data_IF_331895366484
#
_entry.id   IF_331895366484
#
_cell.length_a   1.000
_cell.length_b   1.000
_cell.length_c   1.000
_cell.angle_alpha   90.00
_cell.angle_beta   90.00
_cell.angle_gamma   90.00
#
_symmetry.space_group_name_H-M   'P 1'
#
loop_
_entity.id
_entity.type
_entity.pdbx_description
1 polymer ?
#
# COMPACT_ATOMS: atom_id res chain seq x y z
N UNK A 1 5.00 -52.38 39.88
CA UNK A 1 5.48 -53.09 41.40
C UNK A 1 4.53 -52.62 42.44
N UNK A 2 3.36 -53.74 42.50
CA UNK A 2 3.07 -54.88 41.99
C UNK A 2 1.93 -55.68 42.77
N UNK A 3 0.72 -55.96 42.03
CA UNK A 3 -0.21 -56.49 42.88
C UNK A 3 -0.56 -57.89 41.98
N UNK A 4 -0.09 -59.10 41.97
CA UNK A 4 -0.52 -59.88 41.37
C UNK A 4 -1.57 -61.38 42.17
N UNK A 5 -2.09 -62.02 42.05
CA UNK A 5 -3.24 -63.28 42.10
C UNK A 5 -4.26 -62.95 43.26
N UNK A 6 -5.45 -63.37 43.16
CA UNK A 6 -6.43 -64.28 43.77
C UNK A 6 -7.05 -65.49 42.86
N UNK A 7 -6.91 -66.49 43.28
CA UNK A 7 -7.15 -67.82 42.41
C UNK A 7 -9.14 -67.76 42.65
N UNK A 8 -9.33 -68.41 42.08
CA UNK A 8 -10.40 -69.73 42.01
C UNK A 8 -11.09 -70.71 41.42
N UNK A 9 -11.14 -71.89 40.55
CA UNK A 9 -11.35 -72.92 39.76
C UNK A 9 -12.35 -73.69 40.42
N UNK A 10 -13.68 -73.94 39.94
CA UNK A 10 -14.69 -74.91 39.90
C UNK A 10 -15.91 -75.21 38.94
N UNK A 11 -15.83 -75.73 38.34
CA UNK A 11 -16.93 -75.94 37.50
C UNK A 11 -17.18 -77.30 36.58
N UNK A 12 -16.58 -78.63 37.32
CA UNK A 12 -16.74 -79.78 36.44
C UNK A 12 -17.97 -80.12 37.07
N UNK A 13 -19.00 -79.91 36.42
CA UNK A 13 -20.33 -80.88 36.71
C UNK A 13 -21.29 -81.22 35.16
N UNK A 14 -20.62 -82.11 34.67
CA UNK A 14 -21.74 -83.74 34.15
C UNK A 14 -22.78 -83.06 33.39
N UNK A 15 -22.20 -82.38 32.18
CA UNK A 15 -22.93 -82.20 31.17
C UNK A 15 -23.36 -83.76 30.11
N UNK A 16 -23.32 -84.90 30.62
CA UNK A 16 -23.29 -86.36 29.90
C UNK A 16 -24.39 -87.00 30.46
N UNK A 17 -25.77 -86.25 29.83
CA UNK A 17 -26.74 -87.42 29.58
C UNK A 17 -28.40 -86.27 29.56
N UNK A 18 -28.02 -85.48 27.99
CA UNK A 18 -29.36 -84.24 28.05
C UNK A 18 -29.68 -84.54 26.42
N UNK A 19 -29.75 -85.74 25.90
CA UNK A 19 -29.37 -84.95 24.14
C UNK A 19 -31.15 -86.07 23.90
N UNK A 20 -32.06 -86.45 24.55
CA UNK A 20 -33.47 -86.93 23.82
C UNK A 20 -34.45 -86.45 25.19
N UNK A 21 -34.69 -84.85 24.96
CA UNK A 21 -35.96 -84.25 26.28
C UNK A 21 -36.81 -83.81 25.09
N UNK A 22 -37.89 -84.43 24.27
CA UNK A 22 -39.12 -83.78 23.50
C UNK A 22 -39.55 -82.31 24.51
N UNK A 23 -39.29 -81.97 25.20
CA UNK A 23 -40.27 -81.21 26.27
C UNK A 23 -38.99 -79.94 26.11
N UNK A 24 -37.71 -80.09 26.32
CA UNK A 24 -36.85 -79.25 26.14
C UNK A 24 -36.25 -78.64 24.92
N UNK A 25 -37.03 -80.10 24.00
CA UNK A 25 -36.59 -79.42 22.66
C UNK A 25 -37.59 -78.64 22.06
N UNK A 26 -38.71 -78.88 22.23
CA UNK A 26 -39.72 -77.85 21.98
C UNK A 26 -39.99 -76.80 22.35
N UNK A 27 -39.25 -76.45 23.92
CA UNK A 27 -39.00 -75.40 24.44
C UNK A 27 -38.15 -74.19 23.78
N UNK A 28 -37.20 -75.37 23.16
CA UNK A 28 -36.19 -74.89 22.42
C UNK A 28 -36.29 -73.74 21.22
N UNK A 29 -37.18 -74.83 20.29
CA UNK A 29 -37.66 -74.30 19.60
C UNK A 29 -38.51 -73.50 19.24
N UNK A 30 -39.72 -73.08 20.29
CA UNK A 30 -40.39 -72.12 20.93
C UNK A 30 -39.57 -70.66 20.87
N UNK A 31 -38.62 -71.12 21.78
CA UNK A 31 -37.97 -69.58 22.03
C UNK A 31 -36.40 -69.70 20.87
N UNK A 32 -36.31 -69.84 19.86
CA UNK A 32 -35.86 -69.80 18.77
C UNK A 32 -36.63 -69.16 17.83
N UNK A 33 -37.85 -69.73 17.73
CA UNK A 33 -39.24 -68.92 16.86
C UNK A 33 -39.33 -67.40 17.38
N UNK A 34 -39.59 -67.40 18.55
CA UNK A 34 -39.57 -66.07 19.49
C UNK A 34 -38.13 -65.04 18.94
N UNK A 35 -36.94 -65.42 19.31
CA UNK A 35 -35.70 -64.57 18.94
C UNK A 35 -35.67 -64.38 17.13
N UNK A 36 -35.81 -65.55 16.53
CA UNK A 36 -35.48 -65.31 15.02
C UNK A 36 -35.91 -64.47 14.29
N UNK A 37 -37.08 -64.03 14.13
CA UNK A 37 -37.09 -62.78 13.25
C UNK A 37 -36.63 -61.35 14.56
N UNK A 38 -35.85 -61.64 15.52
CA UNK A 38 -34.88 -60.45 15.68
C UNK A 38 -33.52 -60.41 15.65
N UNK A 39 -32.75 -61.66 15.42
CA UNK A 39 -31.39 -62.05 15.09
C UNK A 39 -31.55 -61.92 13.44
N UNK A 40 -32.16 -62.05 12.26
CA UNK A 40 -32.32 -61.97 11.09
C UNK A 40 -32.81 -60.56 10.81
N UNK A 41 -33.66 -59.57 11.63
CA UNK A 41 -33.59 -58.37 11.28
C UNK A 41 -32.11 -57.64 12.34
N UNK A 42 -31.64 -57.99 12.77
CA UNK A 42 -30.18 -57.56 13.42
C UNK A 42 -28.93 -57.90 12.19
N UNK A 43 -29.21 -59.20 11.62
CA UNK A 43 -27.93 -59.47 10.50
C UNK A 43 -28.53 -58.64 9.38
N UNK A 44 -29.65 -58.81 8.61
CA UNK A 44 -29.87 -57.92 8.13
C UNK A 44 -29.27 -56.36 7.75
N UNK A 45 -29.59 -56.03 9.24
CA UNK A 45 -29.01 -53.96 9.30
C UNK A 45 -27.46 -54.59 9.76
N UNK A 46 -26.89 -55.29 10.03
CA UNK A 46 -25.61 -55.31 10.24
C UNK A 46 -24.96 -55.37 8.28
N UNK A 47 -25.60 -56.04 7.88
CA UNK A 47 -25.13 -56.37 6.18
C UNK A 47 -25.49 -54.86 6.00
N UNK A 48 -26.61 -54.52 5.56
CA UNK A 48 -26.71 -53.20 5.25
C UNK A 48 -25.53 -51.85 5.17
N UNK A 49 -25.00 -52.04 6.95
CA UNK A 49 -24.10 -50.98 7.40
C UNK A 49 -23.09 -51.49 6.89
N UNK A 50 -22.49 -52.94 6.78
CA UNK A 50 -21.22 -53.34 5.95
C UNK A 50 -21.48 -52.79 4.78
N UNK A 51 -21.98 -52.75 4.24
CA UNK A 51 -22.31 -52.43 2.42
C UNK A 51 -22.08 -50.49 2.32
N UNK A 52 -22.46 -50.12 3.63
CA UNK A 52 -23.34 -48.55 3.10
C UNK A 52 -21.11 -48.44 3.80
N UNK A 53 -20.93 -49.07 4.59
CA UNK A 53 -19.56 -48.17 4.44
C UNK A 53 -18.76 -49.05 3.80
N UNK A 54 -18.51 -49.90 2.54
CA UNK A 54 -17.80 -49.81 2.10
C UNK A 54 -17.99 -49.03 0.61
N UNK A 55 -19.01 -48.86 0.62
CA UNK A 55 -19.65 -47.39 -0.74
C UNK A 55 -18.99 -46.21 -0.49
N UNK A 56 -19.08 -45.78 1.31
CA UNK A 56 -18.95 -44.87 2.05
C UNK A 56 -16.66 -44.49 1.73
N UNK A 57 -16.07 -46.00 2.01
CA UNK A 57 -14.41 -46.38 1.75
C UNK A 57 -14.30 -46.05 0.00
N UNK A 58 -15.04 -46.82 -0.86
CA UNK A 58 -14.59 -45.99 -2.27
C UNK A 58 -15.05 -44.54 -2.79
N UNK A 59 -16.17 -44.11 -2.40
CA UNK A 59 -16.47 -42.48 -2.24
C UNK A 59 -15.18 -41.64 -1.63
N UNK A 60 -14.30 -42.10 -0.39
CA UNK A 60 -13.57 -41.73 0.17
C UNK A 60 -12.03 -41.66 -0.70
N UNK A 61 -11.89 -42.85 -1.31
CA UNK A 61 -11.09 -43.00 -2.30
C UNK A 61 -10.76 -42.45 -3.45
N UNK A 62 -12.26 -42.53 -4.44
CA UNK A 62 -11.86 -41.32 -5.47
C UNK A 62 -12.32 -39.72 -4.95
N UNK A 63 -12.60 -39.24 -3.90
CA UNK A 63 -12.18 -37.86 -3.90
C UNK A 63 -11.08 -37.94 -3.25
N UNK A 64 -10.23 -38.54 -3.07
CA UNK A 64 -8.75 -38.37 -2.35
C UNK A 64 -7.78 -38.12 -3.69
N UNK A 65 -8.25 -39.23 -4.67
CA UNK A 65 -7.88 -38.86 -6.16
C UNK A 65 -7.98 -37.56 -6.60
N UNK A 66 -9.63 -37.34 -6.88
CA UNK A 66 -9.59 -36.23 -7.55
C UNK A 66 -9.02 -34.55 -6.57
N UNK A 67 -9.17 -34.78 -5.52
CA UNK A 67 -7.88 -33.41 -4.72
C UNK A 67 -6.44 -33.56 -5.11
N UNK A 68 -5.42 -34.90 -5.65
CA UNK A 68 -4.41 -35.18 -6.31
C UNK A 68 -4.40 -34.80 -7.20
N UNK A 69 -5.36 -34.92 -8.10
CA UNK A 69 -5.43 -34.43 -9.50
C UNK A 69 -5.78 -32.24 -9.63
N UNK A 70 -6.13 -32.33 -8.51
CA UNK A 70 -6.52 -30.93 -8.51
C UNK A 70 -5.29 -30.14 -8.28
N UNK A 71 -4.74 -31.01 -7.09
CA UNK A 71 -3.19 -30.48 -6.36
C UNK A 71 -1.80 -30.52 -7.53
N UNK A 72 -2.22 -31.21 -7.97
CA UNK A 72 -1.11 -31.52 -9.38
C UNK A 72 -1.29 -30.43 -10.43
N UNK A 73 -2.43 -30.37 -10.86
CA UNK A 73 -2.77 -29.62 -11.92
C UNK A 73 -2.44 -27.79 -11.06
N UNK A 74 -2.31 -27.47 -9.90
CA UNK A 74 -2.22 -26.38 -9.56
C UNK A 74 -0.46 -26.39 -9.14
N UNK A 75 -0.20 -26.99 -9.11
CA UNK A 75 1.53 -26.72 -9.10
C UNK A 75 2.10 -26.76 -10.12
N UNK A 76 1.56 -26.99 -11.67
CA UNK A 76 2.01 -26.66 -12.77
C UNK A 76 1.85 -25.07 -13.74
N UNK A 77 0.64 -24.17 -12.82
CA UNK A 77 0.72 -22.78 -13.58
C UNK A 77 2.50 -22.30 -13.33
N UNK A 78 2.58 -21.38 -14.70
CA UNK A 78 3.93 -20.44 -14.26
C UNK A 78 2.82 -19.41 -13.38
N UNK A 79 3.86 -19.12 -12.19
CA UNK A 79 3.32 -18.19 -11.59
C UNK A 79 2.94 -16.82 -11.79
N UNK A 80 1.67 -16.71 -11.47
CA UNK A 80 0.77 -15.57 -12.11
C UNK A 80 0.58 -14.34 -11.37
N UNK A 81 1.30 -14.30 -10.17
CA UNK A 81 1.20 -13.42 -9.09
C UNK A 81 2.11 -12.17 -9.81
N UNK A 82 3.39 -12.17 -9.97
CA UNK A 82 3.78 -11.48 -11.18
C UNK A 82 3.28 -10.61 -12.14
N UNK A 83 2.36 -11.35 -13.11
CA UNK A 83 1.32 -11.07 -13.89
C UNK A 83 0.47 -9.85 -13.56
N UNK A 84 -0.29 -10.71 -12.53
CA UNK A 84 -1.28 -10.12 -11.57
C UNK A 84 -0.99 -8.75 -10.92
N UNK A 85 0.15 -8.76 -10.16
CA UNK A 85 0.64 -7.90 -9.80
C UNK A 85 0.88 -6.56 -10.69
N UNK A 86 1.77 -7.30 -12.15
CA UNK A 86 1.63 -6.10 -13.22
C UNK A 86 0.63 -5.70 -13.84
N UNK A 87 -0.60 -6.34 -13.67
CA UNK A 87 -2.01 -6.13 -14.58
C UNK A 87 -2.72 -5.25 -13.54
N UNK A 88 -2.72 -5.17 -12.03
CA UNK A 88 -2.67 -4.50 -11.01
C UNK A 88 -1.85 -3.00 -11.07
N UNK A 89 -1.02 -2.90 -11.18
CA UNK A 89 -0.07 -2.07 -11.46
C UNK A 89 -0.03 -1.05 -12.72
N UNK A 90 -0.72 -1.95 -13.65
CA UNK A 90 -0.80 -1.47 -14.70
C UNK A 90 -2.21 -0.71 -14.78
N UNK A 91 -3.24 -1.10 -13.94
CA UNK A 91 -4.47 -0.22 -14.07
C UNK A 91 -4.20 0.97 -13.25
N UNK A 92 -3.73 0.56 -11.73
CA UNK A 92 -3.49 1.82 -11.32
C UNK A 92 -2.39 2.70 -12.06
N UNK A 93 -1.55 2.42 -12.80
CA UNK A 93 -1.20 3.95 -14.10
C UNK A 93 -1.95 4.47 -14.78
N UNK A 94 -3.14 3.52 -15.61
CA UNK A 94 -4.01 3.98 -16.27
C UNK A 94 -4.73 4.98 -15.69
N UNK A 95 -5.35 4.30 -14.43
CA UNK A 95 -6.22 5.07 -13.25
C UNK A 95 -5.79 6.50 -13.29
N UNK A 96 -4.22 6.55 -12.51
CA UNK A 96 -3.85 7.70 -12.29
C UNK A 96 -3.66 8.78 -13.57
N UNK A 97 -3.06 8.60 -14.89
CA UNK A 97 -3.52 8.98 -16.10
C UNK A 97 -4.82 9.68 -16.47
N UNK A 98 -5.49 8.69 -16.04
CA UNK A 98 -7.27 8.97 -16.60
C UNK A 98 -7.86 10.01 -15.62
N UNK A 99 -6.99 10.53 -14.25
CA UNK A 99 -7.62 11.52 -13.30
C UNK A 99 -6.86 12.67 -13.68
N UNK A 100 -5.31 12.63 -14.38
CA UNK A 100 -4.21 13.46 -14.78
C UNK A 100 -5.23 14.52 -15.64
N UNK A 101 -5.50 13.33 -16.72
CA UNK A 101 -6.36 13.78 -17.88
C UNK A 101 -7.81 14.97 -17.25
N UNK A 102 -8.20 14.20 -16.31
CA UNK A 102 -9.52 14.93 -15.82
C UNK A 102 -9.57 16.05 -15.31
N UNK A 103 -8.48 16.21 -14.20
CA UNK A 103 -8.14 17.32 -13.42
C UNK A 103 -7.49 18.48 -14.42
N UNK A 104 -7.28 17.79 -15.52
CA UNK A 104 -6.97 19.16 -16.59
C UNK A 104 -7.66 19.62 -17.46
N UNK A 105 -8.06 18.63 -17.64
CA UNK A 105 -9.74 19.44 -18.53
C UNK A 105 -10.69 20.05 -17.69
N UNK A 106 -10.66 19.47 -16.25
CA UNK A 106 -11.64 20.56 -15.77
C UNK A 106 -10.95 22.07 -14.98
N UNK A 107 -9.56 22.15 -14.43
CA UNK A 107 -8.69 23.14 -15.47
C UNK A 107 -8.88 24.19 -16.58
N UNK A 108 -8.70 23.58 -17.58
CA UNK A 108 -9.23 23.50 -19.04
C UNK A 108 -10.62 24.54 -18.85
N UNK A 109 -11.51 23.82 -18.89
CA UNK A 109 -12.66 24.26 -18.40
C UNK A 109 -13.07 25.81 -17.67
N UNK A 110 -12.25 25.60 -16.40
CA UNK A 110 -12.24 27.11 -15.51
C UNK A 110 -11.41 28.30 -16.32
N UNK A 111 -10.17 27.56 -17.38
CA UNK A 111 -9.49 28.86 -17.64
C UNK A 111 -10.45 29.25 -19.28
N UNK A 112 -10.98 28.23 -19.36
CA UNK A 112 -12.42 29.12 -20.37
C UNK A 112 -13.14 29.53 -20.13
N UNK A 113 -13.76 29.39 -18.75
CA UNK A 113 -15.17 30.12 -17.88
C UNK A 113 -14.26 31.31 -17.67
N UNK A 114 -13.12 31.38 -17.33
CA UNK A 114 -12.23 32.85 -16.89
C UNK A 114 -12.08 33.62 -18.04
N UNK A 115 -11.68 33.00 -19.16
CA UNK A 115 -11.49 33.98 -20.63
C UNK A 115 -12.84 34.25 -21.06
N UNK A 116 -14.38 33.38 -21.12
CA UNK A 116 -15.56 33.75 -21.66
C UNK A 116 -16.59 34.91 -20.38
N UNK A 117 -15.71 34.92 -18.95
CA UNK A 117 -16.30 35.94 -18.08
C UNK A 117 -15.32 37.23 -18.44
N UNK A 118 -13.82 37.16 -18.51
CA UNK A 118 -13.08 38.08 -19.41
C UNK A 118 -13.78 38.96 -20.26
N UNK A 119 -14.34 38.28 -21.52
CA UNK A 119 -15.00 38.47 -22.34
C UNK A 119 -16.61 38.79 -22.05
N UNK A 120 -17.17 38.62 -20.83
CA UNK A 120 -18.62 39.29 -20.31
C UNK A 120 -18.78 39.84 -19.52
N UNK A 121 -17.54 40.82 -19.51
CA UNK A 121 -17.65 42.34 -18.69
C UNK A 121 -18.95 42.88 -19.27
N UNK A 122 -19.28 42.54 -20.09
CA UNK A 122 -21.06 43.27 -20.93
C UNK A 122 -21.74 42.51 -19.75
N UNK A 123 -22.27 42.87 -18.77
CA UNK A 123 -23.39 42.50 -17.83
C UNK A 123 -23.77 41.18 -17.62
N UNK A 124 -24.95 41.04 -16.62
CA UNK A 124 -25.22 39.97 -15.74
C UNK A 124 -26.12 39.24 -15.69
N UNK A 125 -25.97 38.10 -15.14
CA UNK A 125 -26.79 37.28 -14.40
C UNK A 125 -26.31 35.54 -14.20
N UNK A 126 -26.93 35.40 -12.25
CA UNK A 126 -27.26 34.17 -11.63
C UNK A 126 -27.24 33.00 -12.36
N UNK A 127 -26.04 31.93 -11.67
CA UNK A 127 -26.30 31.17 -10.60
C UNK A 127 -26.38 29.60 -11.11
N UNK A 128 -26.11 28.33 -10.27
CA UNK A 128 -26.34 28.25 -8.98
C UNK A 128 -24.64 26.96 -8.68
N UNK A 129 -24.87 26.11 -7.57
CA UNK A 129 -23.87 24.99 -7.45
C UNK A 129 -24.26 23.82 -8.13
N UNK A 130 -23.23 22.77 -7.89
CA UNK A 130 -23.27 21.28 -8.11
C UNK A 130 -21.69 21.03 -7.42
N UNK A 131 -22.75 19.60 -6.48
CA UNK A 131 -21.62 18.72 -5.45
C UNK A 131 -20.79 17.59 -5.96
N UNK A 132 -19.65 17.55 -5.29
CA UNK A 132 -18.67 16.48 -5.25
C UNK A 132 -19.21 15.11 -5.76
N UNK A 133 -17.98 14.48 -6.30
CA UNK A 133 -17.65 13.01 -5.99
C UNK A 133 -16.38 12.56 -6.43
N UNK A 134 -15.45 11.14 -6.14
CA UNK A 134 -14.64 10.58 -6.21
C UNK A 134 -13.42 11.10 -5.77
N UNK A 135 -12.81 11.63 -5.14
CA UNK A 135 -11.96 11.63 -3.94
C UNK A 135 -10.58 10.83 -3.60
N UNK A 136 -10.70 9.93 -4.94
CA UNK A 136 -9.30 8.98 -4.89
C UNK A 136 -7.94 9.27 -5.70
N UNK A 137 -7.96 10.37 -6.19
CA UNK A 137 -6.78 10.59 -7.05
C UNK A 137 -5.97 11.78 -6.96
N UNK A 138 -7.10 12.83 -6.54
CA UNK A 138 -5.90 14.20 -5.99
C UNK A 138 -4.89 14.28 -5.50
N UNK A 139 -4.47 13.11 -4.57
CA UNK A 139 -3.35 13.35 -3.78
C UNK A 139 -2.52 13.55 -4.05
N UNK A 140 -1.47 13.07 -4.84
CA UNK A 140 -0.27 13.50 -5.35
C UNK A 140 -0.19 14.63 -6.36
N UNK A 141 -1.30 15.38 -6.59
CA UNK A 141 -1.54 16.61 -6.94
C UNK A 141 -1.82 17.85 -5.82
N UNK A 142 -2.49 17.45 -4.45
CA UNK A 142 -3.02 18.04 -3.46
C UNK A 142 -1.69 19.01 -2.77
N UNK A 143 -0.78 17.64 -2.86
CA UNK A 143 0.98 17.93 -1.72
C UNK A 143 1.69 18.81 -2.43
N UNK A 144 1.58 18.94 -3.73
CA UNK A 144 2.63 19.19 -4.90
C UNK A 144 1.87 21.01 -4.62
N UNK A 145 0.71 21.01 -4.62
CA UNK A 145 -0.01 22.54 -4.69
C UNK A 145 0.00 22.82 -2.87
N UNK A 146 0.10 22.40 -2.30
CA UNK A 146 0.09 22.64 -0.91
C UNK A 146 1.59 23.37 -0.63
N UNK A 147 2.86 22.41 -1.50
CA UNK A 147 4.14 22.73 -1.23
C UNK A 147 4.41 24.09 -1.85
N UNK A 148 3.73 24.26 -3.37
CA UNK A 148 3.31 25.52 -3.80
C UNK A 148 2.58 27.15 -3.03
N UNK A 149 1.80 26.89 -2.45
CA UNK A 149 0.81 27.16 -1.47
C UNK A 149 2.21 28.18 -0.10
N UNK A 150 2.64 27.06 0.35
CA UNK A 150 3.92 27.64 1.38
C UNK A 150 4.97 28.54 0.71
N UNK A 151 5.87 28.02 -0.55
CA UNK A 151 6.32 28.86 -0.92
C UNK A 151 5.83 30.29 -1.10
N UNK A 152 4.13 30.48 -1.80
CA UNK A 152 3.77 31.53 -2.32
C UNK A 152 3.77 32.45 -1.21
N UNK A 153 3.19 31.88 -0.52
CA UNK A 153 3.04 32.39 1.37
C UNK A 153 4.36 32.78 1.86
N UNK A 154 5.49 32.56 1.52
CA UNK A 154 6.96 33.00 1.85
C UNK A 154 7.39 33.83 0.58
N UNK A 155 6.74 34.10 -0.34
CA UNK A 155 7.26 34.29 -1.66
C UNK A 155 7.73 36.20 -1.24
N UNK A 156 7.29 37.28 -0.56
CA UNK A 156 7.68 38.18 -0.05
C UNK A 156 9.42 38.00 1.02
N UNK A 157 9.24 37.05 1.72
CA UNK A 157 10.72 36.86 2.57
C UNK A 157 11.32 36.07 1.32
N UNK A 158 11.30 35.54 0.49
CA UNK A 158 12.08 35.27 -0.82
C UNK A 158 12.62 35.92 -1.71
N UNK A 159 12.00 36.77 -1.85
CA UNK A 159 12.46 37.97 -2.61
C UNK A 159 12.97 39.12 -1.95
N UNK A 160 12.84 39.02 -0.58
CA UNK A 160 13.65 39.77 0.22
C UNK A 160 15.43 39.10 0.64
N UNK A 161 15.50 37.66 1.06
CA UNK A 161 16.39 36.70 0.61
C UNK A 161 16.99 36.72 -0.48
N UNK A 162 16.47 36.97 -1.64
CA UNK A 162 17.20 36.61 -2.87
C UNK A 162 18.27 35.81 -3.03
N UNK A 163 17.83 34.71 -3.07
CA UNK A 163 18.80 33.05 -3.44
C UNK A 163 19.64 33.15 -4.23
N UNK A 164 20.27 32.84 -4.17
CA UNK A 164 21.02 32.50 -5.72
C UNK A 164 21.14 30.85 -6.16
N UNK A 165 20.64 30.11 -6.08
CA UNK A 165 20.83 29.14 -6.10
C UNK A 165 19.57 27.90 -5.53
N UNK A 166 18.72 27.27 -5.68
CA UNK A 166 17.69 26.39 -5.68
C UNK A 166 17.63 24.79 -6.24
N UNK A 167 17.44 24.35 -5.24
CA UNK A 167 17.22 22.70 -5.57
C UNK A 167 15.84 22.51 -4.75
N UNK A 168 15.48 21.13 -6.05
CA UNK A 168 13.99 20.49 -5.66
C UNK A 168 14.29 18.89 -5.78
N UNK A 169 14.57 18.40 -4.69
CA UNK A 169 14.87 16.73 -4.93
C UNK A 169 13.37 15.97 -4.73
N UNK A 170 13.95 14.80 -5.37
CA UNK A 170 12.87 14.19 -6.15
C UNK A 170 11.26 14.92 -6.83
N UNK A 171 11.99 16.00 -8.31
CA UNK A 171 11.16 16.77 -8.96
C UNK A 171 9.59 16.19 -9.32
N UNK A 172 9.57 14.88 -9.93
CA UNK A 172 8.60 14.50 -10.83
C UNK A 172 8.57 15.14 -11.97
N UNK A 173 7.26 16.00 -12.01
CA UNK A 173 6.57 16.66 -13.01
C UNK A 173 7.62 17.90 -13.26
N UNK A 174 8.50 18.47 -12.16
CA UNK A 174 9.53 19.76 -11.99
C UNK A 174 8.14 20.67 -11.97
N UNK A 175 6.93 20.72 -11.51
CA UNK A 175 5.79 21.81 -11.35
C UNK A 175 6.25 22.78 -9.97
N UNK A 176 7.06 22.17 -9.18
CA UNK A 176 7.48 23.25 -7.69
C UNK A 176 8.54 24.12 -7.94
N UNK A 177 9.98 23.31 -8.79
CA UNK A 177 10.84 24.18 -9.46
C UNK A 177 10.32 24.90 -10.09
N UNK A 178 10.12 24.52 -11.14
CA UNK A 178 9.39 25.59 -12.36
C UNK A 178 8.37 26.70 -11.52
N UNK A 179 7.71 26.48 -10.64
CA UNK A 179 6.58 27.43 -10.23
C UNK A 179 7.20 28.32 -9.34
N UNK A 180 8.51 28.00 -8.53
CA UNK A 180 9.80 28.80 -7.77
C UNK A 180 10.46 29.58 -8.73
N UNK A 181 10.80 29.06 -10.08
CA UNK A 181 11.38 30.28 -11.32
C UNK A 181 10.71 30.75 -11.70
N UNK A 182 9.90 30.82 -12.07
CA UNK A 182 8.89 31.72 -12.47
C UNK A 182 8.54 32.83 -11.53
N UNK A 183 8.41 32.79 -10.05
CA UNK A 183 8.36 33.90 -9.04
C UNK A 183 9.47 34.54 -8.79
N UNK A 184 11.15 34.21 -8.95
CA UNK A 184 12.10 34.47 -8.86
C UNK A 184 13.00 34.19 -9.83
N UNK A 185 13.08 34.84 -11.03
CA UNK A 185 13.72 34.58 -12.44
C UNK A 185 15.34 34.83 -12.18
N UNK A 186 15.92 35.71 -11.05
CA UNK A 186 17.48 36.06 -11.10
C UNK A 186 17.74 34.60 -10.76
N UNK A 187 17.38 33.30 -10.09
CA UNK A 187 17.80 32.30 -9.52
C UNK A 187 18.72 31.49 -10.51
N UNK A 188 19.65 30.68 -9.65
CA UNK A 188 19.56 28.91 -10.39
C UNK A 188 18.88 27.87 -9.61
N UNK A 189 18.52 27.44 -10.99
CA UNK A 189 17.37 26.32 -10.88
C UNK A 189 18.39 24.45 -10.97
N UNK A 190 18.22 23.88 -10.28
CA UNK A 190 18.51 22.37 -10.32
C UNK A 190 17.36 21.46 -9.42
N UNK A 191 17.48 20.53 -10.51
CA UNK A 191 16.30 19.38 -9.61
C UNK A 191 17.12 18.11 -9.68
N UNK A 192 16.75 17.01 -9.13
CA UNK A 192 17.40 15.50 -9.03
C UNK A 192 15.87 14.69 -8.75
N UNK A 193 16.09 13.74 -9.74
CA UNK A 193 15.22 12.46 -9.46
C UNK A 193 16.07 10.85 -9.59
N UNK A 194 15.47 10.06 -9.28
CA UNK A 194 16.14 8.65 -9.00
C UNK A 194 15.27 8.17 -10.84
N UNK A 195 14.20 9.14 -11.32
CA UNK A 195 13.60 8.13 -12.51
C UNK A 195 14.68 9.21 -13.29
N UNK A 196 14.40 8.76 -14.67
CA UNK A 196 15.31 9.34 -15.50
C UNK A 196 14.28 9.88 -16.43
N UNK A 197 12.58 9.40 -15.92
CA UNK A 197 11.63 9.84 -16.79
C UNK A 197 11.34 11.16 -16.75
N UNK A 198 11.48 11.42 -14.95
CA UNK A 198 10.83 12.93 -14.24
C UNK A 198 12.02 13.45 -14.31
N UNK A 199 13.26 13.39 -14.62
CA UNK A 199 14.01 14.03 -15.05
C UNK A 199 14.02 14.68 -16.44
N UNK A 200 13.69 13.99 -17.80
CA UNK A 200 13.33 14.26 -18.35
C UNK A 200 12.23 15.95 -18.59
N UNK A 201 10.92 14.50 -17.64
CA UNK A 201 9.72 15.93 -17.46
C UNK A 201 9.79 16.70 -16.75
N UNK A 202 10.84 16.78 -15.94
CA UNK A 202 10.96 18.37 -15.19
C UNK A 202 11.64 19.54 -15.86
N UNK A 203 12.54 18.91 -17.20
CA UNK A 203 13.16 19.79 -17.88
C UNK A 203 11.76 19.73 -19.37
N UNK A 204 11.41 19.22 -19.37
CA UNK A 204 10.28 19.64 -20.61
C UNK A 204 9.10 21.11 -19.37
N UNK A 205 8.79 20.68 -18.76
CA UNK A 205 7.82 21.53 -17.61
C UNK A 205 8.73 23.15 -17.72
N UNK A 206 10.07 23.05 -17.30
CA UNK A 206 10.41 24.24 -17.06
C UNK A 206 10.54 24.74 -18.27
N UNK A 207 11.36 24.39 -20.14
CA UNK A 207 11.11 24.43 -21.02
C UNK A 207 10.34 25.23 -21.63
N UNK A 208 8.85 24.72 -21.13
CA UNK A 208 7.62 25.20 -21.87
C UNK A 208 7.22 26.36 -21.21
N UNK A 209 7.67 26.49 -19.85
CA UNK A 209 7.25 27.76 -18.81
C UNK A 209 8.16 28.64 -18.83
N UNK A 210 9.51 28.66 -19.62
CA UNK A 210 10.34 29.39 -20.39
C UNK A 210 11.62 29.67 -18.86
N UNK A 211 11.68 28.85 -18.24
CA UNK A 211 12.64 28.52 -16.73
C UNK A 211 13.53 27.78 -17.19
N UNK A 212 14.82 28.64 -16.78
CA UNK A 212 16.04 27.91 -16.99
C UNK A 212 16.21 26.82 -15.62
N UNK A 213 16.37 25.62 -16.05
CA UNK A 213 16.42 24.48 -14.71
C UNK A 213 17.50 23.31 -15.38
N UNK A 214 18.43 23.17 -14.27
CA UNK A 214 19.10 21.89 -14.61
C UNK A 214 18.27 20.69 -13.77
N UNK A 215 19.22 19.25 -14.48
CA UNK A 215 18.28 18.24 -14.11
C UNK A 215 19.36 17.33 -14.06
N UNK A 216 19.19 16.15 -12.54
CA UNK A 216 20.75 15.30 -12.78
C UNK A 216 19.72 14.42 -12.32
N UNK A 217 20.00 13.02 -12.92
CA UNK A 217 19.70 11.79 -12.82
C UNK A 217 20.36 11.09 -11.57
N UNK A 218 19.82 11.41 -10.16
CA UNK A 218 20.79 10.90 -9.04
C UNK A 218 19.63 10.17 -7.92
N UNK A 219 20.28 9.59 -6.81
CA UNK A 219 19.40 9.24 -5.84
C UNK A 219 20.14 10.31 -4.89
N UNK A 220 18.62 10.83 -4.17
CA UNK A 220 18.42 12.21 -3.22
C UNK A 220 19.36 13.22 -4.22
N UNK A 221 20.54 13.92 -3.31
CA UNK A 221 21.42 14.70 -3.64
C UNK A 221 23.06 14.52 -3.12
N UNK A 222 23.01 13.25 -3.40
CA UNK A 222 24.62 12.21 -3.01
C UNK A 222 25.48 12.85 -3.69
N UNK A 223 25.60 13.41 -4.87
CA UNK A 223 26.68 13.86 -5.20
C UNK A 223 26.92 15.53 -5.83
N UNK A 224 26.06 16.24 -4.34
CA UNK A 224 26.33 17.78 -4.15
C UNK A 224 27.20 17.78 -2.82
N UNK A 225 28.22 18.63 -3.00
CA UNK A 225 28.60 19.01 -1.09
C UNK A 225 29.40 20.28 -1.96
N UNK A 226 30.03 21.16 -0.21
CA UNK A 226 30.45 22.40 -0.28
C UNK A 226 29.35 23.33 -0.43
N UNK A 227 28.18 23.20 0.56
CA UNK A 227 27.02 24.12 1.08
C UNK A 227 26.96 25.05 -0.32
N UNK A 228 25.86 24.07 -1.66
CA UNK A 228 25.77 24.68 -2.64
C UNK A 228 23.98 25.75 -2.73
N UNK A 229 23.08 25.43 -2.32
CA UNK A 229 22.02 25.96 -2.18
C UNK A 229 21.36 26.32 -1.31
N UNK A 230 21.04 27.59 -1.67
CA UNK A 230 20.24 28.70 -0.65
C UNK A 230 18.67 27.96 -0.36
N UNK A 231 17.97 27.63 -1.41
CA UNK A 231 17.20 26.26 -1.40
C UNK A 231 17.20 25.19 -1.66
N UNK A 232 16.59 24.52 -0.80
CA UNK A 232 16.49 22.72 -1.21
C UNK A 232 14.91 22.95 -0.67
N UNK A 233 14.50 22.12 -1.62
CA UNK A 233 12.74 21.70 -1.59
C UNK A 233 12.57 20.52 -1.94
N UNK A 234 12.27 19.54 -0.73
CA UNK A 234 11.48 18.22 -0.86
C UNK A 234 10.19 17.79 -0.39
N UNK A 235 9.88 17.02 -1.58
CA UNK A 235 8.23 16.50 -1.68
C UNK A 235 8.40 15.04 -1.68
N UNK A 236 8.83 14.03 -0.45
CA UNK A 236 9.52 12.86 -0.45
C UNK A 236 8.30 11.93 -0.65
N UNK A 237 8.85 10.63 -1.08
CA UNK A 237 7.63 9.11 -0.62
C UNK A 237 7.62 9.61 0.61
N UNK A 238 6.40 9.73 1.22
CA UNK A 238 6.18 10.17 2.46
C UNK A 238 5.05 9.15 3.12
N UNK A 239 4.62 8.04 2.40
CA UNK A 239 3.70 7.05 2.88
C UNK A 239 4.18 5.77 3.93
N UNK A 240 3.95 5.78 4.75
CA UNK A 240 3.89 4.11 5.25
C UNK A 240 3.62 3.34 4.94
N UNK A 241 4.94 2.54 4.50
CA UNK A 241 4.76 1.14 3.67
C UNK A 241 5.95 -0.02 4.33
N UNK A 242 6.39 -1.00 3.32
CA UNK A 242 7.13 -1.61 4.22
C UNK A 242 8.45 -1.70 3.27
N UNK A 243 9.55 -1.74 4.39
CA UNK A 243 10.90 -1.41 3.62
C UNK A 243 11.46 -1.43 1.99
N UNK A 244 10.87 -3.20 1.88
CA UNK A 244 10.96 -3.57 0.57
C UNK A 244 10.37 -2.82 -0.85
N UNK A 245 9.20 -2.18 -0.20
CA UNK A 245 8.14 -1.46 -1.47
C UNK A 245 9.47 -0.06 -1.56
N UNK A 246 9.85 0.55 -0.56
CA UNK A 246 10.57 1.47 -0.60
C UNK A 246 11.90 1.54 -1.60
N UNK A 247 12.62 0.30 -1.37
CA UNK A 247 13.47 0.17 -2.68
C UNK A 247 13.30 -0.34 -3.92
N UNK A 248 11.92 -0.36 -4.27
CA UNK A 248 11.43 -0.51 -5.96
C UNK A 248 12.33 0.78 -6.67
N UNK A 249 12.42 0.00 -8.02
CA UNK A 249 12.46 1.39 -8.68
C UNK A 249 11.15 1.60 -9.79
N UNK A 250 10.42 1.56 -9.14
CA UNK A 250 9.01 1.35 -9.80
C UNK A 250 8.65 3.00 -9.77
N UNK A 251 6.85 2.92 -9.85
CA UNK A 251 6.02 4.15 -9.64
C UNK A 251 5.91 4.36 -8.26
N UNK A 252 6.19 3.19 -7.69
CA UNK A 252 5.88 3.00 -5.96
C UNK A 252 7.24 3.76 -5.53
N UNK A 253 8.21 3.73 -5.91
CA UNK A 253 8.97 4.88 -5.47
C UNK A 253 8.78 6.14 -5.15
N UNK A 254 7.73 7.14 -6.12
CA UNK A 254 7.09 8.22 -5.84
C UNK A 254 5.87 8.19 -4.83
N UNK A 255 5.69 7.54 -3.90
CA UNK A 255 4.68 7.33 -2.76
C UNK A 255 5.52 6.89 -1.10
N UNK A 256 6.12 5.84 -1.65
CA UNK A 256 6.50 4.53 -0.39
C UNK A 256 7.46 4.77 -0.13
N UNK A 257 7.70 5.65 1.25
CA UNK A 257 8.59 5.81 2.50
C UNK A 257 9.07 4.89 3.13
N UNK A 258 8.65 3.81 3.82
CA UNK A 258 8.90 2.88 4.22
C UNK A 258 8.64 2.86 6.03
N UNK A 259 9.10 2.83 6.82
CA UNK A 259 9.06 2.68 8.16
C UNK A 259 8.75 4.22 8.59
N UNK A 260 7.58 4.74 9.06
CA UNK A 260 7.06 6.02 9.81
C UNK A 260 6.94 6.78 8.43
N UNK A 261 6.79 6.22 7.08
CA UNK A 261 6.87 6.73 6.10
C UNK A 261 8.48 7.35 5.61
N UNK A 262 9.48 7.20 6.22
CA UNK A 262 10.50 8.31 6.61
C UNK A 262 12.18 8.03 6.23
N UNK A 263 11.89 6.59 5.97
CA UNK A 263 13.17 5.88 5.55
C UNK A 263 13.87 6.96 4.45
N UNK A 264 13.10 7.58 3.05
CA UNK A 264 14.11 8.49 2.37
C UNK A 264 14.42 9.74 3.20
N UNK A 265 13.59 9.80 3.62
CA UNK A 265 13.94 11.57 4.41
C UNK A 265 14.60 11.67 5.42
N UNK A 266 14.57 10.90 6.43
CA UNK A 266 15.93 10.81 7.20
C UNK A 266 16.94 10.21 6.71
N UNK A 267 17.52 9.42 5.54
CA UNK A 267 19.20 9.72 4.59
C UNK A 267 18.74 11.18 4.07
N UNK A 268 18.10 11.58 3.36
CA UNK A 268 18.07 13.18 2.97
C UNK A 268 18.39 14.03 3.86
N UNK A 269 17.95 13.61 5.53
CA UNK A 269 18.22 15.30 7.02
C UNK A 269 20.01 15.19 6.85
N UNK A 270 20.27 13.56 7.03
CA UNK A 270 22.07 13.36 6.93
C UNK A 270 22.82 14.75 5.94
N UNK A 271 22.08 14.90 4.57
CA UNK A 271 23.07 15.50 3.71
C UNK A 271 23.00 17.08 3.61
N UNK A 272 21.50 17.51 4.57
CA UNK A 272 21.29 18.43 4.59
C UNK A 272 22.26 19.43 4.56
N UNK A 273 23.04 19.35 5.97
CA UNK A 273 24.03 20.34 6.67
C UNK A 273 25.60 20.25 5.38
N UNK A 274 25.38 19.65 4.57
CA UNK A 274 26.29 19.39 3.48
C UNK A 274 26.34 19.59 2.50
N UNK A 275 24.83 20.21 1.69
CA UNK A 275 24.22 20.87 0.83
C UNK A 275 23.98 22.33 0.85
N UNK A 276 23.03 22.45 2.16
CA UNK A 276 22.28 23.75 2.01
C UNK A 276 23.45 25.24 2.32
N UNK A 277 23.50 26.11 2.38
CA UNK A 277 24.37 27.07 2.78
C UNK A 277 24.04 27.90 4.21
N UNK A 278 25.11 28.35 5.08
CA UNK A 278 24.66 28.96 6.06
C UNK A 278 23.49 29.44 6.70
N UNK A 279 23.02 30.36 5.23
CA UNK A 279 21.81 30.91 5.61
C UNK A 279 21.13 30.12 4.93
N UNK A 280 20.86 29.03 4.33
CA UNK A 280 19.88 28.61 3.25
C UNK A 280 18.95 27.61 4.49
N UNK A 281 17.84 27.49 3.28
CA UNK A 281 16.50 27.00 3.50
C UNK A 281 15.89 25.95 3.55
N UNK A 282 15.70 25.02 4.27
CA UNK A 282 15.15 23.61 3.67
C UNK A 282 13.54 23.60 3.60
N UNK A 283 13.00 23.50 2.88
CA UNK A 283 11.94 23.29 2.62
C UNK A 283 11.14 21.67 2.55
N UNK A 284 10.34 21.23 3.59
CA UNK A 284 10.08 19.89 3.53
C UNK A 284 8.62 19.37 4.01
N UNK A 285 8.08 18.81 3.34
CA UNK A 285 6.41 17.84 3.07
C UNK A 285 6.68 17.21 4.21
N UNK A 286 5.55 17.38 4.76
CA UNK A 286 5.54 15.84 5.99
C UNK A 286 3.92 15.68 5.88
N UNK A 287 3.59 14.39 6.36
CA UNK A 287 2.11 13.78 6.88
C UNK A 287 2.08 13.87 8.54
N UNK A 288 1.07 14.10 9.41
CA UNK A 288 1.66 13.37 10.68
C UNK A 288 1.90 11.89 11.01
N UNK A 289 1.81 10.98 10.43
CA UNK A 289 2.00 9.93 9.58
C UNK A 289 3.96 9.86 10.08
N UNK A 290 4.54 10.74 9.68
CA UNK A 290 5.76 10.92 9.94
C UNK A 290 6.42 11.20 11.19
N UNK A 291 5.34 11.67 11.94
CA UNK A 291 5.51 12.30 13.59
C UNK A 291 6.76 13.12 13.38
N UNK A 292 6.41 14.19 12.87
CA UNK A 292 6.50 15.70 12.47
C UNK A 292 7.99 16.45 13.64
N UNK A 293 7.58 15.95 14.99
CA UNK A 293 8.19 16.63 15.77
C UNK A 293 9.30 15.80 16.34
N UNK A 294 9.83 14.78 15.90
CA UNK A 294 10.88 13.87 15.80
C UNK A 294 12.13 14.33 14.27
N UNK A 295 11.28 14.68 13.82
CA UNK A 295 11.58 15.44 11.77
C UNK A 295 12.54 16.79 12.84
N UNK A 296 11.73 17.80 13.46
CA UNK A 296 11.92 18.65 14.14
C UNK A 296 13.14 18.35 14.93
N UNK A 297 13.28 17.30 15.96
CA UNK A 297 14.46 16.84 17.01
C UNK A 297 15.45 16.73 16.18
N UNK A 298 15.35 15.39 14.64
CA UNK A 298 16.26 15.32 14.14
C UNK A 298 17.25 16.90 13.45
N UNK A 299 16.66 17.57 13.02
CA UNK A 299 17.09 18.96 12.88
C UNK A 299 17.82 19.44 13.43
N UNK A 300 16.88 19.78 14.85
CA UNK A 300 17.59 20.89 15.62
C UNK A 300 18.95 19.95 16.31
N UNK A 301 18.95 18.74 16.45
CA UNK A 301 20.43 18.40 16.70
C UNK A 301 21.46 18.62 15.82
N UNK A 302 20.97 18.96 14.37
CA UNK A 302 22.04 19.23 13.56
C UNK A 302 22.10 20.59 13.49
N UNK A 303 21.57 21.44 14.35
CA UNK A 303 21.40 22.98 14.41
C UNK A 303 20.50 23.68 13.73
N UNK A 304 19.65 23.02 13.35
CA UNK A 304 18.61 23.93 12.64
C UNK A 304 16.96 24.38 13.20
N UNK A 305 17.05 25.26 13.56
CA UNK A 305 15.56 25.67 13.76
C UNK A 305 14.52 25.26 12.93
N UNK A 306 13.41 25.35 13.58
CA UNK A 306 11.77 24.91 12.25
C UNK A 306 11.19 25.52 12.45
N UNK A 307 10.02 26.05 11.40
CA UNK A 307 8.99 26.39 11.53
C UNK A 307 7.87 25.84 10.80
N UNK A 308 6.60 25.99 11.13
CA UNK A 308 5.33 25.36 10.46
C UNK A 308 4.79 26.47 9.02
N UNK A 309 4.43 26.70 7.82
CA UNK A 309 4.26 27.62 7.22
C UNK A 309 3.22 27.28 6.87
N UNK A 310 2.40 25.67 6.42
CA UNK A 310 1.01 25.37 6.48
C UNK A 310 0.82 23.98 6.77
N UNK A 311 -0.31 23.99 7.49
CA UNK A 311 -0.82 22.88 7.48
C UNK A 311 -2.33 22.49 6.94
N UNK A 312 -2.69 21.40 6.04
CA UNK A 312 -3.99 21.54 5.63
C UNK A 312 -4.53 19.94 5.99
N UNK A 313 -5.72 19.70 6.25
CA UNK A 313 -6.19 18.52 6.07
C UNK A 313 -6.70 18.15 4.49
N UNK A 314 -5.79 17.17 3.98
CA UNK A 314 -6.49 16.69 2.59
C UNK A 314 -7.16 15.42 2.69
N UNK A 315 -8.22 15.25 2.83
CA UNK A 315 -9.39 14.32 2.73
C UNK A 315 -8.98 13.65 4.27
N UNK A 316 -8.10 12.38 4.20
CA UNK A 316 -8.00 11.31 5.90
C UNK A 316 -6.44 11.82 6.12
N UNK A 317 -5.73 12.28 5.45
CA UNK A 317 -4.03 13.01 5.74
C UNK A 317 -4.24 14.29 6.14
N UNK A 318 -3.38 14.75 7.07
CA UNK A 318 -3.27 15.57 7.47
C UNK A 318 -1.94 16.21 7.15
N UNK A 319 -1.81 16.72 6.15
CA UNK A 319 -0.12 17.54 5.80
C UNK A 319 0.19 18.75 5.79
N UNK A 320 1.82 18.93 5.77
CA UNK A 320 2.36 20.25 6.62
C UNK A 320 3.74 20.52 5.82
N UNK A 321 3.55 21.70 5.66
CA UNK A 321 4.97 22.27 5.26
C UNK A 321 5.68 22.54 6.31
N UNK A 322 6.72 22.11 6.82
CA UNK A 322 8.31 22.88 7.66
C UNK A 322 9.02 23.52 6.58
N UNK A 323 9.95 24.80 7.34
CA UNK A 323 10.96 24.82 6.83
C UNK A 323 11.73 24.92 7.84
N UNK A 324 12.92 24.67 7.75
CA UNK A 324 14.15 24.67 8.35
C UNK A 324 14.89 25.75 8.10
N UNK A 325 15.99 26.15 9.22
CA UNK A 325 16.84 27.20 9.06
C UNK A 325 18.19 27.55 10.26
N UNK A 326 19.22 28.18 10.14
CA UNK A 326 20.05 28.56 11.39
C UNK A 326 19.54 29.32 11.89
#
# INVERSE_FOLDING_TARGET
MDDTESTTTSADENTGNLCDNPTRDTLAEGLLGLLKPTVDQLDDRVRATRIAQLELKQQIESLNEKLERVREALVNHPNLDPYVKKLIACKHKVTVVLNVLQASQDRLNEIRQMINKNKAVIQPEQSEPVQSTSTIISSQAEDSFLLIDALEKELNFLKTFNPFSCLEIGSGSGVVITALGMALPNSLYFCTDVNFKACLMSKSTALHNRVGLECVNMNLAMCFLNKKFDIVIFNPPYVVSGSEECMSNGIEASWAGGNKGREVTDKLLDLIPKILTDKGIFYLLLIEENIPEEVKQIMLNKGYKSKLIIKRRVKNENQLVLKFYK
#
